data_IF_573185611740
#
_entry.id   IF_573185611740
#
_cell.length_a   1.000
_cell.length_b   1.000
_cell.length_c   1.000
_cell.angle_alpha   90.00
_cell.angle_beta   90.00
_cell.angle_gamma   90.00
#
_symmetry.space_group_name_H-M   'P 1'
#
loop_
_entity.id
_entity.type
_entity.pdbx_description
1 polymer ?
#
# COMPACT_ATOMS: atom_id res chain seq x y z
N UNK A 1 -16.01 7.19 9.00
CA UNK A 1 -16.91 6.40 8.36
C UNK A 1 -17.95 6.73 7.12
N UNK A 2 -17.80 6.78 6.24
CA UNK A 2 -18.61 7.29 5.06
C UNK A 2 -19.60 6.17 4.68
N UNK A 3 -20.89 6.07 5.24
CA UNK A 3 -21.80 5.28 4.96
C UNK A 3 -22.50 5.99 3.97
N UNK A 4 -22.38 5.13 2.79
CA UNK A 4 -23.61 5.36 1.50
C UNK A 4 -24.88 4.74 1.61
N UNK A 5 -26.15 5.99 1.61
CA UNK A 5 -27.30 5.09 1.64
C UNK A 5 -27.37 3.85 0.77
N UNK A 6 -28.03 2.19 1.19
CA UNK A 6 -28.04 1.24 0.38
C UNK A 6 -28.58 1.54 -1.39
N UNK A 7 -29.33 2.51 -1.32
CA UNK A 7 -29.90 3.64 -2.16
C UNK A 7 -28.29 3.67 -3.92
N UNK A 8 -27.49 4.18 -3.10
CA UNK A 8 -26.64 4.96 -3.58
C UNK A 8 -25.35 4.08 -3.53
N UNK A 9 -25.31 2.75 -2.86
CA UNK A 9 -24.55 1.66 -2.98
C UNK A 9 -23.90 1.48 -4.35
N UNK A 10 -22.69 1.59 -4.95
CA UNK A 10 -21.88 0.88 -6.22
C UNK A 10 -21.50 -0.84 -5.93
N UNK A 11 -22.01 -1.38 -6.34
CA UNK A 11 -21.27 -2.52 -6.28
C UNK A 11 -19.48 -2.48 -5.99
N UNK A 12 -18.60 -3.57 -5.77
CA UNK A 12 -17.23 -3.93 -5.32
C UNK A 12 -16.44 -3.62 -6.50
N UNK A 13 -16.87 -3.93 -7.46
CA UNK A 13 -15.95 -4.38 -8.50
C UNK A 13 -16.41 -3.06 -9.73
N UNK A 14 -17.38 -2.22 -9.75
CA UNK A 14 -17.25 -1.18 -10.14
C UNK A 14 -16.14 0.16 -9.30
N UNK A 15 -16.77 0.26 -7.55
CA UNK A 15 -15.71 0.91 -7.28
C UNK A 15 -14.46 0.54 -7.65
N UNK A 16 -14.05 -0.46 -7.39
CA UNK A 16 -12.64 -0.58 -7.75
C UNK A 16 -12.13 -0.61 -9.43
N UNK A 17 -13.36 -0.63 -10.09
CA UNK A 17 -12.43 -0.63 -11.79
C UNK A 17 -11.80 -1.47 -12.49
N UNK A 18 -12.54 -2.00 -13.58
CA UNK A 18 -12.21 -2.89 -14.36
C UNK A 18 -10.60 -3.04 -14.31
N UNK A 19 -10.07 -2.32 -14.33
CA UNK A 19 -8.21 -2.26 -15.01
C UNK A 19 -7.42 -3.15 -13.49
N UNK A 20 -7.81 -2.82 -12.29
CA UNK A 20 -7.58 -3.06 -10.92
C UNK A 20 -8.09 -4.22 -11.08
N UNK A 21 -9.16 -4.68 -11.03
CA UNK A 21 -9.95 -5.75 -10.97
C UNK A 21 -8.93 -6.94 -11.75
N UNK A 22 -9.16 -6.64 -12.95
CA UNK A 22 -8.18 -7.72 -13.98
C UNK A 22 -6.69 -7.35 -13.21
N UNK A 23 -5.97 -6.64 -12.96
CA UNK A 23 -4.36 -6.83 -12.41
C UNK A 23 -4.45 -7.65 -11.00
N UNK A 24 -5.42 -7.06 -10.06
CA UNK A 24 -5.55 -8.05 -8.79
C UNK A 24 -5.53 -9.29 -9.24
N UNK A 25 -6.21 -9.73 -10.67
CA UNK A 25 -6.68 -11.19 -10.58
C UNK A 25 -5.47 -12.18 -10.88
N UNK A 26 -4.39 -11.53 -11.62
CA UNK A 26 -3.03 -12.39 -11.75
C UNK A 26 -2.31 -12.85 -10.68
N UNK A 27 -2.79 -12.41 -9.81
CA UNK A 27 -1.98 -12.90 -8.33
C UNK A 27 -2.63 -13.51 -7.59
N UNK A 28 -3.87 -13.85 -8.19
CA UNK A 28 -4.73 -15.67 -7.81
C UNK A 28 -5.01 -15.62 -6.57
N UNK A 29 -5.02 -14.50 -5.67
CA UNK A 29 -5.27 -14.19 -4.14
C UNK A 29 -6.73 -15.50 -3.69
N UNK A 30 -7.13 -16.19 -4.74
CA UNK A 30 -8.36 -17.16 -3.96
C UNK A 30 -7.56 -18.36 -3.90
N UNK A 31 -6.66 -19.04 -4.60
CA UNK A 31 -5.47 -19.74 -3.84
C UNK A 31 -4.94 -19.57 -3.00
N UNK A 32 -4.69 -18.27 -1.96
CA UNK A 32 -3.97 -18.46 -1.00
C UNK A 32 -4.60 -18.10 0.10
N UNK A 33 -3.92 -18.15 1.07
CA UNK A 33 -4.56 -18.28 2.67
C UNK A 33 -3.68 -17.22 3.79
N UNK A 34 -4.69 -16.60 4.53
CA UNK A 34 -4.42 -15.81 5.38
C UNK A 34 -3.29 -16.58 6.54
N UNK A 35 -2.17 -16.13 6.41
CA UNK A 35 -1.12 -16.12 7.35
C UNK A 35 -1.07 -15.64 8.36
N UNK A 36 -1.02 -14.74 8.71
CA UNK A 36 -0.68 -13.47 10.01
C UNK A 36 -2.24 -12.35 9.79
N UNK A 37 -2.35 -11.77 10.96
CA UNK A 37 -2.75 -10.27 11.01
C UNK A 37 -1.98 -9.38 12.22
N UNK A 38 -1.37 -8.49 12.08
CA UNK A 38 -0.64 -7.40 12.77
C UNK A 38 -1.83 -6.37 12.99
N UNK A 39 -1.95 -5.68 14.14
CA UNK A 39 -3.19 -4.69 14.49
C UNK A 39 -2.10 -3.68 15.18
N UNK A 40 -2.45 -2.65 14.92
CA UNK A 40 -1.81 -1.46 15.46
C UNK A 40 -2.86 -0.44 16.04
N UNK A 41 -2.43 0.52 17.42
CA UNK A 41 -3.67 1.55 17.31
C UNK A 41 -2.60 2.76 17.08
N UNK A 42 -2.92 3.14 16.04
CA UNK A 42 -2.00 4.55 16.00
C UNK A 42 -2.73 5.91 16.15
N UNK A 43 -2.19 7.08 17.26
CA UNK A 43 -2.76 7.94 17.83
C UNK A 43 -3.14 9.34 16.13
N UNK A 44 -3.14 8.63 15.39
CA UNK A 44 -3.45 9.97 14.00
C UNK A 44 -4.78 9.72 12.93
N UNK A 45 -5.24 10.58 12.24
CA UNK A 45 -6.32 10.11 11.33
C UNK A 45 -5.90 8.88 10.38
N UNK A 46 -6.64 8.39 9.71
CA UNK A 46 -6.45 7.29 9.01
C UNK A 46 -5.98 7.66 7.64
N UNK A 47 -6.65 8.93 7.11
CA UNK A 47 -5.60 9.53 6.17
C UNK A 47 -3.99 9.51 6.20
N UNK A 48 -3.75 10.44 6.71
CA UNK A 48 -1.96 10.62 7.12
C UNK A 48 -1.75 9.04 6.98
N UNK A 49 -2.18 8.03 7.29
CA UNK A 49 -1.98 6.48 6.76
C UNK A 49 -1.79 6.15 5.54
N UNK A 50 -2.51 6.62 4.96
CA UNK A 50 -2.87 6.77 3.21
C UNK A 50 -2.30 7.40 2.69
N UNK A 51 -1.74 8.64 2.88
CA UNK A 51 -0.90 9.69 2.51
C UNK A 51 0.13 8.65 2.29
N UNK A 52 0.48 8.17 3.36
CA UNK A 52 2.29 7.66 3.07
C UNK A 52 1.78 6.12 2.40
N UNK A 53 1.29 5.91 2.02
CA UNK A 53 1.39 4.87 0.80
C UNK A 53 1.21 5.50 -0.63
N UNK A 54 1.13 7.25 -0.60
CA UNK A 54 0.27 7.88 -1.75
C UNK A 54 1.82 8.00 -1.86
N UNK A 55 3.10 8.13 -1.74
CA UNK A 55 4.33 8.21 -2.24
C UNK A 55 5.26 6.87 -1.87
N UNK A 56 6.65 7.25 -2.81
CA UNK A 56 7.34 6.12 -2.51
C UNK A 56 8.93 6.59 -2.31
N UNK A 57 8.86 8.11 -2.23
CA UNK A 57 10.20 8.73 -1.83
C UNK A 57 10.56 8.01 -0.16
N UNK A 58 9.86 8.31 0.61
CA UNK A 58 10.14 8.30 2.47
C UNK A 58 11.11 6.87 2.36
N UNK A 59 10.94 6.07 1.48
CA UNK A 59 10.97 4.43 1.74
C UNK A 59 12.62 4.78 1.94
N UNK A 60 13.24 5.54 1.34
CA UNK A 60 15.07 5.65 0.57
C UNK A 60 15.02 6.66 2.30
N UNK A 61 14.69 7.67 2.70
CA UNK A 61 14.57 8.55 3.79
C UNK A 61 14.76 8.10 4.83
N UNK A 62 13.07 7.51 5.22
CA UNK A 62 12.91 6.60 6.64
C UNK A 62 13.62 5.38 6.83
N UNK A 63 13.57 4.51 5.62
CA UNK A 63 13.50 2.77 5.95
C UNK A 63 15.41 2.64 6.02
N UNK A 64 16.27 3.50 5.78
CA UNK A 64 17.60 3.36 5.37
C UNK A 64 17.92 1.59 4.41
N UNK A 65 16.57 1.86 3.27
CA UNK A 65 17.15 0.58 2.62
C UNK A 65 18.45 1.25 1.34
N UNK A 66 18.61 -0.18 1.07
CA UNK A 66 19.72 -0.47 0.19
C UNK A 66 19.91 0.52 -1.04
N UNK A 67 20.79 0.97 -1.76
CA UNK A 67 21.07 2.24 -2.95
C UNK A 67 19.86 1.71 -3.84
N UNK A 68 19.90 0.25 -3.84
CA UNK A 68 19.12 -0.63 -5.09
C UNK A 68 17.74 -0.34 -5.06
N UNK A 69 17.23 -0.34 -3.48
CA UNK A 69 16.00 0.01 -3.80
C UNK A 69 15.67 1.27 -4.15
N UNK A 70 16.20 2.42 -3.95
CA UNK A 70 16.37 3.94 -3.84
C UNK A 70 16.36 3.72 -5.55
N UNK A 71 17.14 3.40 -6.15
CA UNK A 71 16.60 2.98 -7.71
C UNK A 71 15.70 3.21 -8.14
N UNK A 72 15.30 1.29 -7.60
CA UNK A 72 14.02 0.82 -7.83
C UNK A 72 12.70 1.95 -8.05
N UNK A 73 13.26 2.36 -6.44
CA UNK A 73 11.47 3.74 -6.03
C UNK A 73 11.85 5.05 -7.01
N UNK A 74 12.64 4.96 -7.73
CA UNK A 74 12.86 6.62 -8.98
C UNK A 74 12.42 6.05 -10.43
N UNK A 75 12.26 4.39 -10.67
CA UNK A 75 11.71 4.07 -11.18
C UNK A 75 10.63 3.28 -11.86
N UNK A 76 9.99 3.73 -10.58
CA UNK A 76 8.71 3.84 -10.37
C UNK A 76 7.43 4.66 -11.17
N UNK A 77 6.25 3.67 -12.12
CA UNK A 77 5.10 4.04 -12.56
C UNK A 77 4.36 4.07 -11.50
N UNK A 78 3.16 4.81 -12.25
CA UNK A 78 2.24 4.90 -11.21
C UNK A 78 1.00 5.66 -12.32
N UNK A 79 -0.21 4.94 -12.12
CA UNK A 79 -1.64 5.00 -13.03
C UNK A 79 -2.71 5.46 -11.58
N UNK A 80 -3.85 6.70 -12.46
CA UNK A 80 -4.92 6.91 -11.51
C UNK A 80 -5.90 6.01 -12.31
N UNK A 81 -6.83 5.19 -11.17
CA UNK A 81 -7.87 4.52 -11.71
C UNK A 81 -9.25 5.11 -11.46
N UNK A 82 -9.91 6.19 -11.59
CA UNK A 82 -11.13 6.61 -10.79
C UNK A 82 -11.12 6.89 -9.63
N UNK A 83 -10.93 6.84 -8.27
CA UNK A 83 -10.57 7.41 -7.05
C UNK A 83 -9.49 6.54 -6.94
N UNK A 84 -8.95 5.66 -7.25
CA UNK A 84 -7.95 4.51 -7.07
C UNK A 84 -6.60 4.87 -7.62
N UNK A 85 -5.77 4.25 -7.15
CA UNK A 85 -4.08 4.55 -7.62
C UNK A 85 -3.59 2.68 -7.95
N UNK A 86 -2.56 2.63 -8.81
CA UNK A 86 -1.52 1.52 -9.09
C UNK A 86 -0.52 2.35 -9.15
N UNK A 87 0.77 1.73 -8.52
CA UNK A 87 1.90 1.61 -8.47
C UNK A 87 2.69 0.75 -8.53
N UNK A 88 3.58 0.61 -9.58
CA UNK A 88 4.56 -0.38 -9.65
C UNK A 88 5.90 -0.18 -9.44
N UNK A 89 6.71 -0.58 -8.74
CA UNK A 89 7.85 -0.55 -8.27
C UNK A 89 8.91 -1.78 -8.70
N UNK A 90 9.86 -1.36 -9.88
CA UNK A 90 10.69 -2.51 -9.62
C UNK A 90 11.14 -3.18 -9.38
N UNK A 91 11.85 -4.58 -8.97
CA UNK A 91 12.08 -5.45 -7.92
C UNK A 91 14.08 -4.96 -8.61
N UNK A 92 14.49 -4.83 -7.63
CA UNK A 92 16.19 -4.17 -7.90
C UNK A 92 17.32 -5.12 -8.74
N UNK A 93 16.54 -6.24 -8.49
CA UNK A 93 17.19 -7.32 -9.52
C UNK A 93 17.02 -7.44 -11.20
N UNK A 94 15.98 -6.59 -11.31
CA UNK A 94 14.85 -6.90 -12.67
C UNK A 94 15.40 -5.29 -13.28
N UNK A 95 16.24 -4.16 -12.81
CA UNK A 95 16.04 -3.05 -12.87
C UNK A 95 17.02 -2.72 -14.89
N UNK A 96 17.54 -3.73 -14.93
CA UNK A 96 17.88 -3.57 -15.94
C UNK A 96 17.49 -4.20 -16.95
N UNK A 97 16.29 -5.00 -16.96
CA UNK A 97 15.57 -5.81 -17.86
C UNK A 97 13.82 -4.84 -18.47
N UNK A 98 13.76 -3.36 -17.65
CA UNK A 98 12.88 -2.46 -17.63
C UNK A 98 12.63 -1.92 -19.12
N UNK A 99 13.40 -2.03 -20.07
CA UNK A 99 13.17 -1.83 -21.31
C UNK A 99 12.72 -3.23 -21.82
N UNK A 100 12.95 -4.25 -21.86
CA UNK A 100 12.56 -5.32 -22.36
C UNK A 100 11.43 -5.79 -22.56
N UNK A 101 11.22 -6.45 -23.61
CA UNK A 101 9.51 -7.05 -24.09
C UNK A 101 8.82 -8.02 -23.26
N UNK A 102 10.08 -8.53 -22.42
CA UNK A 102 10.09 -10.11 -21.66
C UNK A 102 9.85 -9.41 -20.19
N UNK A 103 9.72 -7.90 -19.95
CA UNK A 103 9.35 -7.48 -18.49
C UNK A 103 8.11 -7.34 -18.47
N UNK A 104 7.55 -8.06 -17.15
CA UNK A 104 6.02 -7.99 -16.63
C UNK A 104 6.26 -7.96 -15.15
N UNK A 105 5.51 -6.96 -14.87
CA UNK A 105 5.30 -5.71 -13.41
C UNK A 105 4.94 -7.20 -12.77
N UNK A 106 4.15 -8.21 -12.92
CA UNK A 106 3.76 -9.11 -12.32
C UNK A 106 4.49 -10.10 -11.30
N UNK A 107 5.65 -10.20 -12.26
CA UNK A 107 6.60 -10.85 -11.62
C UNK A 107 7.99 -10.07 -11.33
N UNK A 108 7.88 -8.94 -11.87
CA UNK A 108 9.48 -7.90 -11.70
C UNK A 108 9.36 -6.53 -11.01
N UNK A 109 8.17 -6.64 -10.19
CA UNK A 109 7.97 -5.40 -9.32
C UNK A 109 6.86 -5.59 -8.03
N UNK A 110 7.13 -5.23 -7.79
CA UNK A 110 6.08 -4.87 -6.43
C UNK A 110 5.00 -4.11 -6.88
N UNK A 111 3.87 -4.62 -7.13
CA UNK A 111 2.52 -4.18 -7.33
C UNK A 111 1.90 -3.47 -6.53
N UNK A 112 1.20 -2.33 -6.09
CA UNK A 112 1.10 -1.65 -5.14
C UNK A 112 -0.48 -0.82 -5.67
N UNK A 113 -1.50 -0.74 -4.63
CA UNK A 113 -3.05 -1.02 -5.23
C UNK A 113 -3.43 0.17 -4.10
N UNK A 114 -3.67 1.77 -4.51
CA UNK A 114 -4.34 1.91 -2.80
C UNK A 114 -5.91 2.18 -3.78
N UNK A 115 -6.62 1.55 -3.02
CA UNK A 115 -8.19 0.91 -3.30
C UNK A 115 -9.25 2.09 -2.52
N UNK A 116 -9.27 3.45 -3.00
CA UNK A 116 -10.18 4.46 -1.81
C UNK A 116 -11.27 3.24 -1.41
N UNK A 117 -11.73 4.49 0.29
CA UNK A 117 -10.92 4.85 0.86
C UNK A 117 -9.68 4.84 1.13
N UNK A 118 -9.21 3.68 1.66
CA UNK A 118 -8.47 3.03 2.88
C UNK A 118 -8.41 1.60 3.02
N UNK A 119 -8.14 1.14 1.87
CA UNK A 119 -7.10 0.01 1.69
C UNK A 119 -6.41 -0.29 0.51
N UNK A 120 -5.14 -0.80 1.15
CA UNK A 120 -3.84 -1.03 -0.18
C UNK A 120 -3.66 -2.76 -0.28
N UNK A 121 -3.68 -2.52 -1.19
CA UNK A 121 -2.80 -4.05 -1.13
C UNK A 121 -0.92 -4.32 -1.40
N UNK A 122 -0.28 -4.44 -1.43
CA UNK A 122 0.97 -4.64 -1.72
C UNK A 122 1.42 -6.24 -2.04
N UNK A 123 1.27 -6.43 -3.34
CA UNK A 123 1.61 -7.63 -4.35
C UNK A 123 2.88 -8.03 -4.43
N UNK A 124 3.32 -9.12 -4.14
CA UNK A 124 4.46 -9.48 -4.90
C UNK A 124 4.64 -10.67 -5.03
N UNK A 125 5.02 -11.26 -5.99
CA UNK A 125 4.56 -12.60 -6.92
C UNK A 125 4.61 -13.62 -5.73
N UNK A 126 5.50 -13.30 -5.20
CA UNK A 126 5.30 -14.55 -3.89
C UNK A 126 4.52 -14.68 -2.42
N UNK A 127 4.07 -13.12 -2.43
CA UNK A 127 2.95 -13.11 -1.19
C UNK A 127 2.36 -11.41 -1.29
N UNK A 128 0.98 -11.28 -0.47
CA UNK A 128 0.48 -9.98 -0.77
C UNK A 128 0.48 -10.02 0.65
N UNK A 129 0.22 -8.17 0.93
CA UNK A 129 0.08 -7.69 2.05
C UNK A 129 -0.87 -6.75 2.20
N UNK A 130 -1.85 -6.45 2.80
CA UNK A 130 -3.18 -6.02 2.80
C UNK A 130 -3.30 -5.14 3.69
N UNK A 131 -3.13 -3.67 3.34
CA UNK A 131 -2.79 -2.89 4.56
C UNK A 131 -4.31 -2.15 4.66
N UNK A 132 -4.63 -1.89 6.18
CA UNK A 132 -6.24 -1.51 5.73
C UNK A 132 -6.49 -0.61 7.63
N UNK A 133 -6.28 0.82 7.32
CA UNK A 133 -6.07 1.87 8.42
C UNK A 133 -7.90 2.11 8.57
N UNK A 134 -8.20 1.54 9.69
CA UNK A 134 -9.83 1.68 9.86
C UNK A 134 -9.96 3.27 10.96
N UNK A 135 -10.52 4.02 11.05
CA UNK A 135 -11.26 4.95 11.40
C UNK A 135 -11.56 4.66 12.86
N UNK A 136 -11.10 4.68 14.36
CA UNK A 136 -11.84 4.76 15.05
C UNK A 136 -12.06 5.92 15.76
N UNK A 137 -11.55 7.48 15.60
CA UNK A 137 -11.74 8.86 16.03
C UNK A 137 -10.87 9.95 14.61
N UNK A 138 -11.03 10.70 14.80
CA UNK A 138 -10.69 11.71 14.25
C UNK A 138 -9.15 11.95 14.15
N UNK A 139 -8.36 11.33 15.34
CA UNK A 139 -7.19 11.05 15.46
C UNK A 139 -6.38 10.18 16.12
N UNK A 140 -7.29 9.05 15.28
CA UNK A 140 -6.78 7.17 16.12
C UNK A 140 -7.34 6.43 15.26
N UNK A 141 -6.48 5.53 14.66
CA UNK A 141 -6.71 4.67 13.58
C UNK A 141 -6.60 2.99 14.41
N UNK A 142 -7.21 2.01 14.12
CA UNK A 142 -6.97 0.71 13.79
C UNK A 142 -6.21 0.51 12.74
N UNK A 143 -4.89 0.32 12.85
CA UNK A 143 -4.04 -0.13 11.87
C UNK A 143 -3.71 -2.07 11.13
N UNK A 144 -4.58 -2.60 10.58
CA UNK A 144 -3.99 -3.63 10.20
C UNK A 144 -3.46 -3.92 8.98
N UNK A 145 -2.73 -4.82 9.17
CA UNK A 145 -2.09 -5.52 8.04
C UNK A 145 -2.06 -6.83 8.33
N UNK A 146 -2.74 -8.01 6.98
CA UNK A 146 -2.68 -8.76 6.47
C UNK A 146 -1.33 -9.96 5.47
N UNK A 147 -1.05 -11.00 5.73
CA UNK A 147 -0.36 -11.43 5.47
C UNK A 147 -0.73 -12.47 4.35
N UNK A 148 -0.69 -12.86 3.36
CA UNK A 148 -1.41 -13.84 2.53
C UNK A 148 -0.36 -14.22 1.40
N UNK A 149 -0.59 -15.61 1.92
CA UNK A 149 0.37 -16.17 1.54
C UNK A 149 -0.03 -17.34 0.43
N UNK A 150 0.60 -18.51 -0.65
CA UNK A 150 0.37 -19.66 -1.35
C UNK A 150 0.79 -20.34 -0.13
N UNK A 151 -0.05 -21.20 -0.17
CA UNK A 151 -0.31 -22.94 0.63
C UNK A 151 0.74 -24.18 0.40
N UNK A 152 1.32 -24.76 1.20
CA UNK A 152 2.24 -25.81 0.84
C UNK A 152 2.84 -26.77 1.51
N UNK A 153 3.67 -27.86 1.75
CA UNK A 153 4.44 -28.44 2.19
C UNK A 153 5.66 -28.08 2.61
N UNK A 154 5.40 -27.99 3.88
CA UNK A 154 6.79 -27.50 4.20
C UNK A 154 8.16 -28.58 4.12
N UNK A 155 7.85 -29.57 4.78
CA UNK A 155 8.47 -30.55 4.03
C UNK A 155 9.04 -30.72 2.39
N UNK A 156 8.32 -30.11 1.86
CA UNK A 156 9.27 -29.51 0.00
C UNK A 156 10.26 -28.59 0.41
N UNK A 157 11.17 -29.29 -0.15
CA UNK A 157 12.62 -28.18 0.20
C UNK A 157 12.37 -27.04 -0.79
N UNK A 158 11.76 -26.86 -1.65
CA UNK A 158 11.34 -25.61 -2.94
C UNK A 158 10.22 -24.70 -1.90
N UNK A 159 9.25 -25.50 -1.45
CA UNK A 159 8.30 -24.89 -0.79
C UNK A 159 8.86 -24.24 0.89
N UNK A 160 9.75 -24.70 1.55
CA UNK A 160 10.89 -24.71 2.67
C UNK A 160 11.40 -23.16 2.62
N UNK A 161 11.89 -23.03 1.38
CA UNK A 161 12.91 -22.15 0.56
C UNK A 161 12.16 -20.75 -0.02
N UNK A 162 11.03 -21.08 -0.11
CA UNK A 162 9.57 -19.93 -0.42
C UNK A 162 9.45 -19.45 0.91
N UNK A 163 8.67 -20.23 1.62
CA UNK A 163 8.08 -19.68 2.81
C UNK A 163 9.65 -19.30 3.65
N UNK A 164 10.62 -19.58 4.20
CA UNK A 164 11.92 -18.35 4.55
C UNK A 164 12.13 -17.69 4.46
N UNK A 165 12.02 -16.97 2.38
CA UNK A 165 11.90 -15.95 2.28
C UNK A 165 11.20 -15.01 2.48
N UNK A 166 9.77 -15.58 1.97
CA UNK A 166 8.48 -15.09 2.24
C UNK A 166 8.24 -14.69 3.93
N UNK A 167 8.93 -15.43 4.73
CA UNK A 167 9.32 -14.88 6.31
C UNK A 167 9.79 -13.84 6.62
N UNK A 168 11.13 -14.12 5.83
CA UNK A 168 12.03 -12.73 6.01
C UNK A 168 12.06 -11.56 5.51
N UNK A 169 10.81 -11.36 4.52
CA UNK A 169 10.23 -10.30 3.52
C UNK A 169 9.35 -9.50 4.94
N UNK A 170 8.15 -10.79 5.38
CA UNK A 170 6.94 -10.36 6.80
C UNK A 170 7.64 -9.60 7.59
N UNK A 171 8.73 -10.01 7.92
CA UNK A 171 9.44 -9.54 9.57
C UNK A 171 9.77 -8.40 9.05
N UNK A 172 11.11 -7.85 8.35
CA UNK A 172 10.95 -6.83 7.90
C UNK A 172 10.32 -5.84 7.38
N UNK A 173 9.14 -6.08 6.66
CA UNK A 173 7.71 -5.16 6.43
C UNK A 173 7.22 -4.87 7.97
N UNK A 174 6.90 -5.91 8.97
CA UNK A 174 6.79 -5.24 10.23
C UNK A 174 7.37 -4.15 10.80
N UNK A 175 8.98 -4.55 10.83
CA UNK A 175 10.08 -3.23 11.06
C UNK A 175 9.75 -2.16 10.88
N UNK A 176 9.64 -2.01 9.46
CA UNK A 176 9.09 -0.70 8.35
C UNK A 176 8.05 -0.23 8.73
N UNK A 177 6.93 -0.86 8.74
CA UNK A 177 5.60 -0.33 9.07
C UNK A 177 6.03 0.32 10.45
N UNK A 178 6.56 -0.46 11.56
CA UNK A 178 6.60 0.09 13.23
C UNK A 178 7.45 1.40 12.85
N UNK A 179 8.36 1.97 11.87
CA UNK A 179 9.07 2.95 11.74
C UNK A 179 8.35 4.19 11.50
N UNK A 180 7.61 4.02 10.32
CA UNK A 180 6.48 4.76 9.52
C UNK A 180 5.59 5.32 10.90
N UNK A 181 4.80 3.96 11.91
CA UNK A 181 4.12 4.69 12.73
C UNK A 181 4.89 5.35 13.86
N UNK A 182 5.95 5.23 14.33
CA UNK A 182 6.85 6.20 15.01
C UNK A 182 6.87 7.23 14.42
N UNK A 183 6.80 7.83 12.81
CA UNK A 183 6.81 9.26 11.90
C UNK A 183 5.17 9.23 12.57
N UNK A 184 4.10 8.94 11.85
CA UNK A 184 2.82 9.34 12.03
C UNK A 184 2.50 9.47 13.12
N UNK A 185 2.96 9.42 14.57
CA UNK A 185 3.03 9.76 16.22
C UNK A 185 3.58 10.87 15.89
N UNK A 186 4.75 11.20 15.28
CA UNK A 186 5.75 12.69 15.55
C UNK A 186 4.73 13.45 14.84
N UNK A 187 3.77 13.48 13.43
CA UNK A 187 3.38 14.13 12.38
C UNK A 187 1.89 14.58 13.51
N UNK A 188 1.23 13.75 13.84
CA UNK A 188 -0.20 14.19 14.73
C UNK A 188 0.12 14.90 15.73
N UNK A 189 1.67 15.50 16.23
CA UNK A 189 1.89 16.51 17.12
C UNK A 189 2.17 17.49 16.29
N UNK A 190 2.31 17.85 15.68
CA UNK A 190 3.00 18.75 14.54
C UNK A 190 1.32 19.62 13.67
N UNK A 191 0.59 18.58 13.53
CA UNK A 191 -0.57 18.79 12.77
C UNK A 191 -1.44 19.33 13.99
N UNK A 192 -1.29 19.31 14.83
CA UNK A 192 -2.28 20.16 16.54
C UNK A 192 -1.21 21.47 16.60
N UNK A 193 -0.43 21.83 15.97
CA UNK A 193 0.02 23.27 16.43
C UNK A 193 -0.42 24.40 15.27
N UNK A 194 -0.94 25.24 15.99
CA UNK A 194 -1.74 26.34 15.57
C UNK A 194 -0.84 27.14 14.37
N UNK A 195 0.65 26.45 14.19
CA UNK A 195 1.74 27.25 13.62
C UNK A 195 1.32 26.36 11.67
N UNK A 196 1.21 24.74 11.94
CA UNK A 196 0.32 24.35 10.93
C UNK A 196 -1.00 24.18 10.29
N UNK A 197 -0.58 25.78 9.25
CA UNK A 197 -1.84 26.12 8.54
C UNK A 197 -2.23 25.46 7.34
N UNK A 198 -1.30 24.77 6.60
CA UNK A 198 -1.45 24.00 5.37
C UNK A 198 -0.31 23.16 5.13
N UNK A 199 -0.38 21.77 4.30
CA UNK A 199 0.54 21.19 4.03
C UNK A 199 1.00 21.65 2.53
N UNK A 200 2.44 21.74 2.63
CA UNK A 200 2.83 21.53 1.10
C UNK A 200 3.52 20.63 0.34
N UNK A 201 2.48 20.26 -0.38
CA UNK A 201 2.95 18.90 -2.02
C UNK A 201 3.92 19.24 -2.41
N UNK A 202 4.87 18.57 -3.04
CA UNK A 202 5.75 18.35 -4.59
C UNK A 202 5.14 17.89 -5.51
N UNK A 203 5.54 17.51 -6.81
CA UNK A 203 4.96 17.14 -8.00
C UNK A 203 5.13 15.63 -7.44
N UNK A 204 5.72 14.67 -6.85
CA UNK A 204 5.43 13.70 -6.53
C UNK A 204 4.91 13.07 -5.56
N UNK A 205 4.35 14.26 -4.80
CA UNK A 205 2.93 13.84 -4.03
C UNK A 205 1.69 14.06 -4.92
N UNK A 206 1.49 14.26 -6.08
CA UNK A 206 0.51 14.76 -6.51
C UNK A 206 -0.88 13.36 -6.54
N UNK A 207 -0.66 12.04 -5.75
CA UNK A 207 -1.41 11.30 -5.45
C UNK A 207 -2.34 11.47 -4.18
N UNK A 208 -1.51 12.61 -3.51
CA UNK A 208 -1.93 12.95 -1.78
C UNK A 208 -2.68 14.01 -2.20
N UNK A 209 -2.44 15.00 -3.12
CA UNK A 209 -3.25 15.49 -3.63
C UNK A 209 -4.88 15.25 -4.41
N UNK A 210 -4.61 14.37 -5.59
CA UNK A 210 -5.90 13.41 -5.65
C UNK A 210 -7.00 12.84 -4.48
N UNK A 211 -5.99 12.09 -4.01
CA UNK A 211 -6.58 11.54 -2.77
C UNK A 211 -7.57 11.88 -1.80
N UNK A 212 -7.03 13.28 -1.27
CA UNK A 212 -8.00 14.32 -0.67
C UNK A 212 -9.17 15.31 -1.34
N UNK A 213 -8.71 15.79 -2.80
CA UNK A 213 -9.67 16.07 -3.55
C UNK A 213 -10.80 15.11 -3.61
N UNK A 214 -10.80 13.90 -3.84
CA UNK A 214 -11.86 12.39 -3.91
C UNK A 214 -12.25 12.55 -2.74
N UNK A 215 -12.00 12.25 -1.43
CA UNK A 215 -12.49 12.91 -0.16
C UNK A 215 -13.78 13.49 -0.13
N UNK A 216 -13.06 14.98 -0.51
CA UNK A 216 -13.71 16.32 -0.06
C UNK A 216 -14.90 15.98 -1.34
N UNK A 217 -14.69 15.29 -2.44
CA UNK A 217 -16.09 14.98 -3.35
C UNK A 217 -16.72 14.25 -2.86
N UNK A 218 -16.54 13.48 -2.16
CA UNK A 218 -17.59 11.73 -1.85
C UNK A 218 -18.33 12.51 -0.19
N UNK A 219 -17.98 13.49 0.24
CA UNK A 219 -18.60 14.14 1.74
C UNK A 219 -19.52 14.92 0.71
N UNK A 220 -19.40 15.75 -0.32
CA UNK A 220 -20.03 17.04 -1.28
C UNK A 220 -21.25 16.29 -1.56
N UNK A 221 -20.80 14.84 -2.16
CA UNK A 221 -22.06 14.08 -2.50
C UNK A 221 -23.54 13.36 -2.00
#
# INVERSE_FOLDING_TARGET
MLFRSPDKAIPLAQSIGPEITSDLGEFRMQDMVLHEVVEWDVPVSYKAIVDGFNEVYHVTELHHVPPEFTKAARCSSFHVVGDNFMCFVPRPAHLDELESEDFDHHRHSICHYVVFPNTVFNCNPEHIQVFQPIPLAVDRTRFLCWEIVYPGDRNDPAYSEYWDRTMAHWNELKRVVGEDIGIYTQMARSKRSSAFTRQILSEREFKIALYHQNMDRKIRD
#
